data_IF_865417187563
#
_entry.id   IF_865417187563
#
_cell.length_a   1.000
_cell.length_b   1.000
_cell.length_c   1.000
_cell.angle_alpha   90.00
_cell.angle_beta   90.00
_cell.angle_gamma   90.00
#
_symmetry.space_group_name_H-M   'P 1'
#
loop_
_entity.id
_entity.type
_entity.pdbx_description
1 polymer ?
#
# COMPACT_ATOMS: atom_id res chain seq x y z
N UNK A 1 -10.22 -7.81 -8.34
CA UNK A 1 -9.40 -6.66 -8.98
C UNK A 1 -10.09 -7.12 -10.80
N UNK A 2 -9.44 -7.96 -10.96
CA UNK A 2 -9.73 -8.07 -12.77
C UNK A 2 -11.30 -8.29 -13.20
N UNK A 3 -12.30 -8.55 -12.46
CA UNK A 3 -13.49 -8.61 -12.31
C UNK A 3 -14.10 -7.42 -12.14
N UNK A 4 -13.66 -6.14 -11.80
CA UNK A 4 -13.66 -4.91 -11.69
C UNK A 4 -12.63 -3.77 -12.44
N UNK A 5 -12.28 -4.78 -13.61
CA UNK A 5 -11.66 -3.83 -14.41
C UNK A 5 -12.04 -3.60 -15.95
N UNK A 6 -12.52 -2.41 -15.72
CA UNK A 6 -13.13 -2.21 -17.62
C UNK A 6 -12.17 -2.67 -18.43
N UNK A 7 -11.11 -2.36 -18.06
CA UNK A 7 -9.82 -2.88 -19.67
C UNK A 7 -9.94 -4.21 -19.97
N UNK A 8 -9.92 -5.21 -19.23
CA UNK A 8 -10.33 -6.84 -18.80
C UNK A 8 -11.93 -7.23 -19.33
N UNK A 9 -11.86 -7.73 -20.77
CA UNK A 9 -13.14 -8.35 -20.97
C UNK A 9 -13.00 -9.73 -20.37
N UNK A 10 -14.05 -10.44 -19.66
CA UNK A 10 -14.43 -11.73 -19.15
C UNK A 10 -13.60 -12.45 -19.48
N UNK A 11 -13.54 -12.78 -20.87
CA UNK A 11 -13.07 -13.72 -21.63
C UNK A 11 -11.04 -13.76 -21.85
N UNK A 12 -10.59 -12.54 -21.45
CA UNK A 12 -8.91 -12.50 -21.14
C UNK A 12 -8.49 -12.43 -20.02
N UNK A 13 -9.58 -12.42 -18.67
CA UNK A 13 -9.07 -12.39 -17.59
C UNK A 13 -8.00 -13.79 -17.29
N UNK A 14 -6.92 -13.35 -16.53
CA UNK A 14 -5.86 -14.38 -16.13
C UNK A 14 -5.97 -15.21 -15.40
N UNK A 15 -6.07 -16.40 -16.01
CA UNK A 15 -6.04 -17.57 -15.05
C UNK A 15 -5.30 -18.15 -14.01
N UNK A 16 -4.41 -17.74 -13.90
CA UNK A 16 -3.24 -17.71 -12.77
C UNK A 16 -2.03 -17.03 -12.65
N UNK A 17 -1.08 -17.46 -12.03
CA UNK A 17 0.42 -16.65 -11.91
C UNK A 17 0.99 -16.79 -13.11
N UNK A 18 0.96 -18.49 -13.82
CA UNK A 18 1.75 -18.89 -15.11
C UNK A 18 1.14 -18.18 -16.27
N UNK A 19 -0.18 -18.38 -16.13
CA UNK A 19 -0.63 -17.25 -17.46
C UNK A 19 -0.85 -15.45 -17.53
N UNK A 20 -0.74 -15.69 -16.56
CA UNK A 20 -0.30 -13.43 -16.37
C UNK A 20 0.81 -13.25 -16.72
N UNK A 21 2.14 -13.91 -16.06
CA UNK A 21 3.42 -13.82 -16.62
C UNK A 21 4.27 -14.13 -17.84
N UNK A 22 3.35 -15.00 -18.55
CA UNK A 22 3.31 -15.34 -20.16
C UNK A 22 3.05 -14.56 -20.69
N UNK A 23 1.68 -13.69 -20.11
CA UNK A 23 0.67 -13.16 -21.34
C UNK A 23 1.39 -11.15 -21.29
N UNK A 24 2.04 -10.58 -20.05
CA UNK A 24 1.98 -9.75 -19.98
C UNK A 24 3.30 -8.74 -20.75
N UNK A 25 4.24 -9.96 -21.12
CA UNK A 25 5.29 -9.45 -22.05
C UNK A 25 4.59 -9.17 -23.30
N UNK A 26 3.59 -10.56 -23.99
CA UNK A 26 3.54 -10.63 -25.22
C UNK A 26 2.23 -9.23 -25.79
N UNK A 27 1.49 -9.30 -24.54
CA UNK A 27 -0.05 -8.15 -24.66
C UNK A 27 1.12 -6.60 -24.39
N UNK A 28 1.25 -6.59 -23.46
CA UNK A 28 2.10 -4.92 -23.42
C UNK A 28 3.44 -4.87 -22.99
N UNK A 29 3.99 -5.18 -23.78
CA UNK A 29 5.62 -5.78 -23.67
C UNK A 29 6.13 -6.36 -22.64
N UNK A 30 7.83 -6.18 -22.34
CA UNK A 30 8.10 -6.84 -21.17
C UNK A 30 8.29 -5.71 -20.10
N UNK A 31 8.57 -4.26 -20.23
CA UNK A 31 8.81 -3.65 -19.30
C UNK A 31 7.53 -2.93 -18.45
N UNK A 32 6.42 -3.71 -18.87
CA UNK A 32 5.05 -3.46 -18.35
C UNK A 32 5.59 -3.97 -17.01
N UNK A 33 5.88 -4.73 -16.58
CA UNK A 33 6.24 -5.58 -15.96
C UNK A 33 6.84 -4.67 -14.16
N UNK A 34 7.32 -3.77 -14.84
CA UNK A 34 8.09 -2.71 -13.64
C UNK A 34 6.72 -0.79 -13.90
N UNK A 35 6.18 -1.20 -14.43
CA UNK A 35 4.82 -0.37 -14.37
C UNK A 35 4.33 0.07 -12.93
N UNK A 36 4.15 1.18 -12.63
CA UNK A 36 3.98 1.72 -11.00
C UNK A 36 5.09 1.64 -10.39
N UNK A 37 6.50 1.08 -10.89
CA UNK A 37 7.46 0.87 -9.76
C UNK A 37 8.17 2.28 -9.33
N UNK A 38 8.49 3.02 -10.23
CA UNK A 38 8.86 4.53 -9.75
C UNK A 38 8.16 4.92 -8.61
N UNK A 39 6.99 4.59 -7.94
CA UNK A 39 5.96 5.13 -7.17
C UNK A 39 6.26 4.41 -5.70
N UNK A 40 7.12 3.25 -6.04
CA UNK A 40 7.52 2.26 -4.92
C UNK A 40 8.82 3.01 -4.21
N UNK A 41 9.44 3.78 -5.33
CA UNK A 41 11.07 4.13 -4.58
C UNK A 41 10.50 5.51 -4.18
N UNK A 42 9.96 6.89 -4.79
CA UNK A 42 9.68 7.25 -3.69
C UNK A 42 8.60 6.86 -2.84
N UNK A 43 7.68 6.27 -2.71
CA UNK A 43 7.32 5.38 -1.09
C UNK A 43 8.25 4.95 -0.31
N UNK A 44 9.35 4.76 -0.54
CA UNK A 44 10.35 4.11 0.26
C UNK A 44 11.44 5.32 0.77
N UNK A 45 11.56 6.21 0.25
CA UNK A 45 12.35 7.40 0.58
C UNK A 45 11.60 7.88 1.66
N UNK A 46 9.92 8.19 1.34
CA UNK A 46 9.04 9.11 2.15
C UNK A 46 8.50 7.99 3.04
N UNK A 47 8.28 6.73 3.33
CA UNK A 47 7.99 6.27 4.36
C UNK A 47 9.45 5.96 5.00
N UNK A 48 10.93 6.25 5.12
CA UNK A 48 11.57 5.88 5.41
C UNK A 48 11.80 7.69 6.54
N UNK A 49 11.89 8.79 5.79
CA UNK A 49 11.66 10.28 6.43
C UNK A 49 10.69 10.51 7.60
N UNK A 50 9.71 9.56 7.21
CA UNK A 50 8.68 9.56 8.29
C UNK A 50 8.79 8.59 9.62
N UNK A 51 9.03 7.17 9.21
CA UNK A 51 9.70 6.91 10.46
C UNK A 51 10.90 7.32 11.22
N UNK A 52 11.64 7.71 10.70
CA UNK A 52 12.93 8.68 10.81
C UNK A 52 12.28 9.52 11.86
N UNK A 53 11.40 10.82 11.50
CA UNK A 53 10.96 11.69 12.40
C UNK A 53 10.02 11.38 13.81
N UNK A 54 9.04 9.93 13.25
CA UNK A 54 7.87 9.68 14.11
C UNK A 54 7.84 8.41 15.03
N UNK A 55 8.99 7.14 14.87
CA UNK A 55 9.00 6.20 15.14
C UNK A 55 8.90 6.46 16.76
N UNK A 56 10.14 7.04 17.25
CA UNK A 56 10.33 6.95 18.20
C UNK A 56 9.64 8.16 19.30
N UNK A 57 9.26 9.11 18.37
CA UNK A 57 8.14 9.77 19.59
C UNK A 57 6.68 9.10 19.44
N UNK A 58 6.34 8.03 18.97
CA UNK A 58 4.99 7.21 19.02
C UNK A 58 5.63 6.26 20.07
N UNK A 59 6.88 5.79 20.14
CA UNK A 59 7.13 4.61 21.01
C UNK A 59 7.30 4.89 22.33
N UNK A 60 7.87 6.47 22.48
CA UNK A 60 7.78 7.31 24.03
C UNK A 60 6.88 7.61 24.30
N UNK A 61 5.37 7.74 23.55
CA UNK A 61 4.21 8.20 23.91
C UNK A 61 3.26 6.49 24.29
N UNK A 62 3.21 5.57 23.76
CA UNK A 62 2.25 4.53 24.27
C UNK A 62 3.52 3.12 24.92
N UNK A 63 4.97 3.71 24.96
CA UNK A 63 5.88 2.71 25.69
C UNK A 63 6.74 3.19 26.89
N UNK A 64 6.59 4.61 27.06
CA UNK A 64 7.16 4.57 28.30
C UNK A 64 6.77 4.07 29.18
N UNK A 65 8.20 3.41 30.23
CA UNK A 65 7.86 2.96 31.31
C UNK A 65 6.29 2.02 31.61
N UNK A 66 6.48 1.36 29.81
CA UNK A 66 5.83 -0.34 30.34
C UNK A 66 6.80 -0.81 30.21
N UNK A 67 6.89 -2.18 30.85
CA UNK A 67 7.68 -3.15 30.85
C UNK A 67 7.22 -4.43 30.37
N UNK A 68 8.27 -4.69 29.04
CA UNK A 68 7.68 -5.87 28.21
C UNK A 68 7.59 -7.28 29.17
N UNK A 69 8.37 -7.63 30.37
CA UNK A 69 8.15 -9.03 30.83
C UNK A 69 7.23 -9.26 32.01
N UNK A 70 6.59 -7.77 33.10
CA UNK A 70 5.63 -7.94 33.77
C UNK A 70 4.44 -7.37 33.54
N UNK A 71 4.34 -7.25 32.39
CA UNK A 71 3.10 -6.37 32.04
C UNK A 71 2.92 -6.19 30.02
N UNK A 72 2.67 -7.80 29.63
CA UNK A 72 2.82 -8.10 28.29
C UNK A 72 1.63 -7.58 27.97
N UNK A 73 0.31 -7.43 28.04
CA UNK A 73 -1.10 -7.00 27.52
C UNK A 73 -0.67 -5.60 27.78
N UNK A 74 -0.19 -4.77 28.43
CA UNK A 74 -0.14 -3.38 28.00
C UNK A 74 1.02 -3.04 27.13
N UNK A 75 2.52 -3.92 27.06
CA UNK A 75 3.46 -3.65 26.18
C UNK A 75 2.97 -3.88 24.38
N UNK A 76 2.06 -4.78 24.63
CA UNK A 76 1.31 -5.17 23.60
C UNK A 76 0.23 -4.13 22.58
N UNK A 77 -0.95 -3.72 23.83
CA UNK A 77 -1.70 -2.60 23.50
C UNK A 77 -1.00 -1.64 22.94
N UNK A 78 0.20 -1.55 23.95
CA UNK A 78 1.31 -0.02 23.72
C UNK A 78 1.88 -0.25 22.01
N UNK A 79 2.29 -1.53 21.57
CA UNK A 79 2.96 -1.81 20.54
C UNK A 79 1.56 -1.53 19.37
N UNK A 80 0.90 -2.15 19.28
CA UNK A 80 0.05 -1.83 18.94
C UNK A 80 -0.47 -0.58 18.28
N UNK A 81 -0.59 0.56 19.40
CA UNK A 81 -1.25 1.70 19.72
C UNK A 81 -0.22 2.80 18.47
N UNK A 82 1.52 2.30 19.26
CA UNK A 82 2.59 2.96 18.35
C UNK A 82 2.26 2.85 17.00
N UNK A 83 2.41 1.66 16.89
CA UNK A 83 2.45 1.04 14.94
C UNK A 83 1.48 1.64 14.37
N UNK A 84 -0.62 1.55 14.70
CA UNK A 84 -1.16 1.87 13.88
C UNK A 84 -0.94 3.81 14.30
N UNK A 85 -0.76 4.26 15.11
CA UNK A 85 -0.58 5.78 14.92
C UNK A 85 0.63 6.07 14.01
N UNK A 86 2.07 5.46 14.04
CA UNK A 86 2.80 5.55 13.06
C UNK A 86 2.56 5.36 11.48
N UNK A 87 1.78 4.36 11.50
CA UNK A 87 1.57 4.11 10.08
C UNK A 87 0.51 4.76 9.80
N UNK A 88 -0.98 5.12 10.23
CA UNK A 88 -1.78 5.71 10.24
C UNK A 88 -1.31 7.92 9.65
N UNK A 89 -0.43 7.97 10.67
CA UNK A 89 0.20 9.17 10.15
C UNK A 89 1.26 9.10 9.14
N UNK A 90 2.06 7.79 8.60
CA UNK A 90 2.97 8.04 7.49
C UNK A 90 1.65 7.68 5.96
N UNK A 91 0.52 6.67 5.99
CA UNK A 91 -0.49 6.72 5.17
C UNK A 91 -0.62 8.44 4.92
N UNK A 92 -0.80 9.16 5.92
CA UNK A 92 -1.35 10.25 5.60
C UNK A 92 -0.46 11.25 4.30
N UNK A 93 0.48 11.21 4.31
CA UNK A 93 1.46 11.84 3.44
C UNK A 93 1.85 10.31 2.10
N UNK A 94 1.75 9.11 2.27
CA UNK A 94 2.50 7.95 1.48
C UNK A 94 1.28 7.46 0.46
N UNK A 95 -0.25 7.80 0.76
CA UNK A 95 -1.25 6.74 0.96
C UNK A 95 -1.67 7.08 -0.63
N UNK A 96 -1.76 8.59 -1.09
CA UNK A 96 -1.75 8.78 -2.97
C UNK A 96 -1.11 8.00 -3.96
N UNK A 97 0.36 7.79 -3.27
CA UNK A 97 1.17 6.92 -4.02
C UNK A 97 0.58 6.06 -4.05
N UNK A 98 0.43 5.14 -2.91
CA UNK A 98 0.16 3.91 -3.04
C UNK A 98 -1.21 3.42 -4.08
N UNK A 99 -1.97 4.47 -3.69
CA UNK A 99 -3.18 4.09 -4.41
C UNK A 99 -2.93 4.41 -5.71
N UNK A 100 -2.07 5.28 -6.54
CA UNK A 100 -1.46 5.42 -7.65
C UNK A 100 -0.51 3.80 -8.50
N UNK A 101 0.03 3.93 -7.76
CA UNK A 101 0.79 2.11 -7.83
C UNK A 101 0.26 1.23 -8.17
N UNK A 102 -1.49 1.11 -7.11
CA UNK A 102 -2.16 0.10 -7.50
C UNK A 102 -2.67 0.31 -8.97
N UNK A 103 -3.10 1.74 -9.00
CA UNK A 103 -3.99 2.12 -10.50
C UNK A 103 -3.29 2.05 -11.58
N UNK A 104 -2.03 2.13 -11.49
CA UNK A 104 -1.19 1.99 -12.44
C UNK A 104 -0.54 0.30 -13.22
N UNK A 105 -0.48 -0.33 -12.01
CA UNK A 105 -0.57 -1.83 -12.00
C UNK A 105 -1.91 -2.75 -12.16
N UNK A 106 -2.98 -2.29 -11.83
CA UNK A 106 -4.08 -2.19 -12.63
C UNK A 106 -4.46 -2.07 -14.14
N UNK A 107 -3.37 -1.21 -14.66
CA UNK A 107 -3.96 -0.51 -16.22
C UNK A 107 -3.33 -1.15 -17.24
N UNK A 108 -4.16 -2.01 -18.03
CA UNK A 108 -3.23 -3.36 -18.27
C UNK A 108 -3.89 -2.74 -20.05
N UNK A 109 -3.95 -1.90 -20.41
CA UNK A 109 -3.71 -0.88 -21.85
C UNK A 109 -2.19 -1.48 -22.69
N UNK A 110 -2.31 -1.57 -23.77
CA UNK A 110 -0.97 -1.84 -24.32
C UNK A 110 -0.07 -0.68 -24.78
N UNK A 111 -0.62 0.55 -25.19
CA UNK A 111 0.13 1.58 -25.26
C UNK A 111 -0.76 2.95 -26.08
N UNK A 112 -0.53 4.00 -25.43
CA UNK A 112 -1.04 5.98 -26.36
C UNK A 112 -2.47 5.55 -25.08
N UNK A 113 -3.33 5.34 -26.15
CA UNK A 113 -5.11 5.24 -26.18
C UNK A 113 -5.65 4.65 -25.37
N UNK A 114 -4.93 3.62 -24.95
CA UNK A 114 -5.78 2.18 -24.41
C UNK A 114 -5.38 2.40 -23.30
N UNK A 115 -4.09 3.19 -22.70
CA UNK A 115 -3.93 3.02 -21.01
C UNK A 115 -4.87 4.10 -20.76
N UNK A 116 -5.40 3.72 -19.59
CA UNK A 116 -5.86 4.78 -18.32
C UNK A 116 -5.33 6.08 -17.83
N UNK A 117 -4.32 5.41 -17.57
CA UNK A 117 -2.79 6.53 -17.13
C UNK A 117 -1.44 6.77 -17.98
N UNK A 118 -1.28 7.97 -18.17
CA UNK A 118 0.26 7.92 -18.90
C UNK A 118 1.65 7.66 -17.72
N UNK A 119 1.24 7.96 -16.26
CA UNK A 119 2.31 7.98 -15.40
C UNK A 119 1.67 7.98 -14.07
N UNK A 120 2.45 8.10 -12.84
CA UNK A 120 2.26 8.71 -11.89
C UNK A 120 1.32 10.01 -11.47
N UNK A 121 1.99 11.24 -12.58
CA UNK A 121 1.28 12.58 -12.07
C UNK A 121 0.27 12.48 -12.72
N UNK A 122 0.11 11.77 -13.99
CA UNK A 122 -1.27 11.98 -14.56
C UNK A 122 -2.39 10.96 -13.71
N UNK A 123 -2.00 9.88 -12.91
CA UNK A 123 -2.79 9.39 -12.28
C UNK A 123 -3.22 10.28 -11.14
N UNK A 124 -2.35 10.73 -10.40
CA UNK A 124 -2.95 11.42 -8.80
C UNK A 124 -3.22 12.83 -9.66
N UNK A 125 -3.22 13.19 -10.82
CA UNK A 125 -4.04 14.54 -11.37
C UNK A 125 -5.33 13.94 -12.02
N UNK A 126 -5.25 13.02 -12.16
CA UNK A 126 -6.66 12.49 -13.28
C UNK A 126 -7.33 12.27 -12.10
N UNK A 127 -7.71 11.52 -11.23
CA UNK A 127 -8.33 11.14 -10.00
C UNK A 127 -8.44 12.66 -9.11
N UNK A 128 -7.70 13.12 -8.82
CA UNK A 128 -7.88 14.65 -8.11
C UNK A 128 -8.75 15.45 -9.08
N UNK A 129 -8.99 15.20 -10.40
CA UNK A 129 -10.06 16.03 -10.90
C UNK A 129 -11.17 14.99 -11.01
N UNK A 130 -11.47 14.26 -11.11
CA UNK A 130 -12.47 13.65 -10.97
C UNK A 130 -13.50 13.25 -9.66
N UNK A 131 -12.56 12.97 -8.43
CA UNK A 131 -12.92 12.59 -7.74
C UNK A 131 -12.29 13.13 -6.32
N UNK A 132 -11.11 14.65 -6.75
CA UNK A 132 -11.14 15.08 -5.31
C UNK A 132 -9.89 14.50 -4.71
N UNK A 133 -9.81 14.81 -3.42
CA UNK A 133 -9.14 14.01 -2.49
C UNK A 133 -9.58 13.11 -2.06
N UNK A 134 -11.18 12.54 -1.43
CA UNK A 134 -11.69 11.66 -1.39
C UNK A 134 -11.52 10.36 -2.44
N UNK A 135 -11.11 10.86 -3.55
CA UNK A 135 -10.49 9.93 -4.75
C UNK A 135 -9.24 9.07 -4.48
N UNK A 136 -8.30 9.62 -3.98
CA UNK A 136 -6.96 9.21 -3.60
C UNK A 136 -6.61 8.92 -2.31
N UNK A 137 -7.39 8.69 -1.49
CA UNK A 137 -7.54 8.51 -0.18
C UNK A 137 -8.51 7.26 0.18
N UNK A 138 -9.37 6.75 -1.18
CA UNK A 138 -10.14 5.59 -1.44
C UNK A 138 -9.95 4.58 -0.26
N UNK A 139 -10.23 3.71 0.92
CA UNK A 139 -9.69 3.01 1.59
C UNK A 139 -8.75 2.70 2.57
N UNK A 140 -8.66 4.42 2.62
CA UNK A 140 -8.03 4.39 3.87
C UNK A 140 -7.95 3.97 5.30
N UNK A 141 -9.06 3.90 5.69
CA UNK A 141 -9.72 3.20 7.10
C UNK A 141 -8.99 1.65 7.21
N UNK A 142 -9.05 1.24 6.07
CA UNK A 142 -9.04 -0.24 5.92
C UNK A 142 -7.79 -1.04 6.23
N UNK A 143 -6.87 -0.05 5.39
CA UNK A 143 -5.68 0.22 5.16
C UNK A 143 -5.03 -0.16 6.83
N UNK A 144 -5.52 1.36 7.27
CA UNK A 144 -5.07 1.10 8.93
C UNK A 144 -5.57 0.13 9.67
N UNK A 145 -6.77 -0.63 9.35
CA UNK A 145 -7.08 -1.74 10.37
C UNK A 145 -6.22 -2.54 9.71
N UNK A 146 -5.95 -2.48 8.26
CA UNK A 146 -5.18 -4.20 8.30
C UNK A 146 -3.74 -4.07 9.02
N UNK A 147 -3.55 -2.51 8.88
CA UNK A 147 -1.55 -2.35 9.62
C UNK A 147 -2.10 -2.69 10.91
N UNK A 148 -3.17 -2.44 12.07
CA UNK A 148 -3.03 -2.70 13.52
C UNK A 148 -2.96 -4.38 13.57
N UNK A 149 -4.13 -5.16 12.64
CA UNK A 149 -4.42 -6.61 12.39
C UNK A 149 -3.44 -7.00 12.14
N UNK A 150 -2.55 -6.76 11.05
CA UNK A 150 -1.00 -7.40 10.64
C UNK A 150 0.04 -7.14 11.84
N UNK A 151 0.20 -6.22 12.64
CA UNK A 151 1.18 -6.17 13.31
C UNK A 151 0.64 -7.04 14.87
N UNK A 152 -0.76 -7.33 15.18
CA UNK A 152 -1.06 -7.76 16.32
C UNK A 152 -0.88 -9.53 16.00
N UNK A 153 -1.12 -10.11 14.48
CA UNK A 153 -0.82 -11.23 13.88
C UNK A 153 0.63 -11.68 14.41
N UNK A 154 1.86 -10.42 13.32
CA UNK A 154 2.68 -11.14 14.02
C UNK A 154 3.55 -11.25 14.80
N UNK A 155 3.28 -10.53 16.06
CA UNK A 155 3.78 -10.34 17.50
C UNK A 155 3.02 -11.52 17.80
N UNK A 156 2.02 -11.97 18.07
CA UNK A 156 1.17 -12.94 18.62
C UNK A 156 2.01 -14.36 18.50
N UNK A 157 2.39 -14.07 16.61
CA UNK A 157 2.63 -15.27 16.14
C UNK A 157 4.34 -15.51 16.31
N UNK A 158 4.73 -14.67 16.89
CA UNK A 158 6.44 -14.57 16.82
C UNK A 158 6.42 -14.91 18.28
N UNK A 159 6.03 -13.82 19.03
CA UNK A 159 5.68 -14.56 20.30
C UNK A 159 5.58 -16.13 21.23
N UNK A 160 4.78 -16.78 19.72
CA UNK A 160 4.43 -18.06 20.22
C UNK A 160 5.55 -18.89 19.55
N UNK A 161 5.93 -18.57 19.01
CA UNK A 161 6.57 -19.23 17.88
C UNK A 161 8.09 -19.42 18.28
N UNK A 162 8.95 -18.13 19.08
CA UNK A 162 9.74 -18.08 20.19
C UNK A 162 9.95 -18.88 21.27
#
# INVERSE_FOLDING_TARGET
VQHASKQIKVDKQYKGIVDCVVRIPKEQGFLSFWRGNLTNVIRYFLTQALNFAFKDKYKKIFLDGVDSRTQFWRYFAGNLASGGAAGATSLCVVYPLDFARTRLAADVGKAGAEREFTGLANCLVKIFRSDGLRGLYQGFNVSVQGIIIYRAAYFGIYDTAK
#
